data_IF_527732257768
#
_entry.id   IF_527732257768
#
_cell.length_a   1.000
_cell.length_b   1.000
_cell.length_c   1.000
_cell.angle_alpha   90.00
_cell.angle_beta   90.00
_cell.angle_gamma   90.00
#
_symmetry.space_group_name_H-M   'P 1'
#
loop_
_entity.id
_entity.type
_entity.pdbx_description
1 polymer ?
#
# COMPACT_ATOMS: atom_id res chain seq x y z
N UNK A 1 1.39 7.47 -14.09
CA UNK A 1 0.82 6.71 -15.25
C UNK A 1 2.00 6.41 -15.92
N UNK A 2 2.81 6.83 -16.85
CA UNK A 2 3.65 6.95 -17.70
C UNK A 2 4.75 6.43 -17.29
N UNK A 3 5.19 6.51 -15.78
CA UNK A 3 6.38 5.94 -15.07
C UNK A 3 6.38 4.44 -15.35
N UNK A 4 5.30 4.17 -14.78
CA UNK A 4 4.88 2.35 -14.38
C UNK A 4 4.82 1.87 -15.57
N UNK A 5 4.32 2.70 -17.02
CA UNK A 5 4.12 1.75 -18.48
C UNK A 5 5.84 1.53 -18.40
N UNK A 6 6.66 2.59 -18.10
CA UNK A 6 8.01 2.52 -18.34
C UNK A 6 8.42 1.31 -17.95
N UNK A 7 8.62 1.13 -16.68
CA UNK A 7 9.10 0.52 -15.68
C UNK A 7 8.75 -1.07 -16.04
N UNK A 8 7.45 -1.02 -16.25
CA UNK A 8 6.88 -2.77 -17.03
C UNK A 8 7.43 -2.95 -18.07
N UNK A 9 7.66 -1.67 -18.76
CA UNK A 9 8.27 -2.34 -20.33
C UNK A 9 9.89 -2.41 -20.75
N UNK A 10 10.75 -1.67 -19.54
CA UNK A 10 11.77 -2.22 -19.46
C UNK A 10 12.02 -3.13 -18.90
N UNK A 11 11.41 -3.88 -17.79
CA UNK A 11 11.96 -4.72 -16.74
C UNK A 11 13.10 -4.72 -15.87
N UNK A 12 13.45 -3.73 -15.85
CA UNK A 12 15.01 -3.69 -15.43
C UNK A 12 14.99 -3.49 -13.91
N UNK A 13 15.56 -4.09 -13.52
CA UNK A 13 15.59 -3.60 -11.75
C UNK A 13 16.41 -3.19 -11.42
N UNK A 14 17.43 -2.48 -12.03
CA UNK A 14 18.52 -0.73 -12.25
C UNK A 14 17.30 0.40 -12.41
N UNK A 15 16.26 -0.09 -13.09
CA UNK A 15 15.46 0.95 -13.48
C UNK A 15 14.50 1.08 -11.93
N UNK A 16 14.09 0.26 -11.12
CA UNK A 16 14.15 0.35 -10.09
C UNK A 16 14.86 0.62 -9.18
N UNK A 17 15.69 0.89 -8.63
CA UNK A 17 16.40 1.21 -7.52
C UNK A 17 16.98 2.53 -7.88
N UNK A 18 17.31 3.09 -9.12
CA UNK A 18 17.60 4.66 -9.35
C UNK A 18 16.45 5.34 -9.76
N UNK A 19 14.90 4.56 -10.02
CA UNK A 19 14.21 6.02 -10.61
C UNK A 19 12.92 5.49 -9.16
N UNK A 20 12.70 4.49 -8.20
CA UNK A 20 11.96 4.35 -7.18
C UNK A 20 12.48 4.22 -5.65
N UNK A 21 13.94 4.61 -5.55
CA UNK A 21 14.29 4.76 -4.28
C UNK A 21 14.59 6.59 -4.14
N UNK A 22 15.31 7.38 -5.02
CA UNK A 22 16.19 8.53 -5.05
C UNK A 22 15.13 9.28 -5.74
N UNK A 23 14.05 9.88 -6.35
CA UNK A 23 13.29 10.55 -7.03
C UNK A 23 12.46 10.69 -6.05
N UNK A 24 12.00 12.17 -5.63
CA UNK A 24 10.74 12.68 -4.60
C UNK A 24 9.78 12.61 -5.12
N UNK A 25 9.57 12.38 -6.83
CA UNK A 25 8.36 12.32 -7.42
C UNK A 25 8.13 11.07 -7.53
N UNK A 26 8.21 9.68 -6.93
CA UNK A 26 7.81 8.42 -6.42
C UNK A 26 6.94 8.42 -5.39
N UNK A 27 7.38 9.45 -4.52
CA UNK A 27 6.05 9.26 -3.42
C UNK A 27 4.85 9.68 -3.71
N UNK A 28 4.69 10.61 -4.96
CA UNK A 28 3.04 10.50 -5.66
C UNK A 28 2.40 9.23 -6.15
N UNK A 29 3.25 8.29 -6.07
CA UNK A 29 2.77 7.22 -6.82
C UNK A 29 3.17 5.68 -6.01
N UNK A 30 4.08 5.75 -5.23
CA UNK A 30 4.27 4.94 -4.35
C UNK A 30 4.15 5.15 -3.05
N UNK A 31 4.19 4.12 -2.48
CA UNK A 31 4.45 4.75 -0.89
C UNK A 31 5.32 3.34 -0.10
N UNK A 32 6.24 3.61 0.59
CA UNK A 32 7.73 3.34 1.06
C UNK A 32 7.32 2.89 2.44
N UNK A 33 7.04 1.88 3.42
CA UNK A 33 6.65 1.21 4.27
C UNK A 33 7.71 0.40 4.86
N UNK A 34 8.30 1.17 6.28
CA UNK A 34 8.82 0.25 6.72
C UNK A 34 8.45 -0.73 7.69
N UNK A 35 8.89 -1.65 8.63
CA UNK A 35 7.99 -2.87 9.08
C UNK A 35 7.93 -1.90 10.74
N UNK A 36 8.60 -0.95 10.68
CA UNK A 36 8.23 -0.19 12.04
C UNK A 36 6.98 0.99 11.98
N UNK A 37 7.06 1.12 10.64
CA UNK A 37 5.61 2.38 10.08
C UNK A 37 4.61 2.65 11.12
N UNK A 38 4.59 3.72 11.59
CA UNK A 38 3.12 3.69 12.34
C UNK A 38 1.70 4.20 11.64
N UNK A 39 0.95 3.62 11.86
CA UNK A 39 -0.53 2.99 11.12
C UNK A 39 -0.77 4.08 10.66
N UNK A 40 -0.92 5.70 11.38
CA UNK A 40 -0.84 6.52 10.70
C UNK A 40 -0.30 7.43 9.65
N UNK A 41 0.87 6.67 9.71
CA UNK A 41 1.85 7.34 8.24
C UNK A 41 1.53 6.57 7.18
N UNK A 42 1.14 5.54 6.92
CA UNK A 42 0.75 4.54 6.37
C UNK A 42 -0.86 4.76 5.59
N UNK A 43 -1.49 5.33 6.23
CA UNK A 43 -2.79 5.75 5.66
C UNK A 43 -2.32 7.12 5.28
N UNK A 44 -1.62 8.03 5.50
CA UNK A 44 -1.43 9.64 5.10
C UNK A 44 -0.39 9.19 3.56
N UNK A 45 0.10 8.67 3.75
CA UNK A 45 0.47 8.00 2.27
C UNK A 45 -0.13 7.98 1.29
N UNK A 46 -1.00 6.79 2.10
CA UNK A 46 -1.50 6.31 0.67
C UNK A 46 -2.93 7.15 0.24
N UNK A 47 -3.41 8.33 1.35
CA UNK A 47 -4.01 9.68 1.08
C UNK A 47 -3.45 10.65 0.36
N UNK A 48 -2.21 10.83 0.83
CA UNK A 48 -1.28 12.03 -0.17
C UNK A 48 -0.82 11.26 -2.02
N UNK A 49 -1.18 9.72 -1.91
CA UNK A 49 -1.10 9.67 -3.11
C UNK A 49 -2.56 9.73 -4.14
N UNK A 50 -3.44 9.52 -3.41
CA UNK A 50 -4.81 9.19 -4.29
C UNK A 50 -5.62 10.08 -3.78
N UNK A 51 -5.36 11.45 -3.38
CA UNK A 51 -5.57 12.98 -2.87
C UNK A 51 -6.97 12.52 -2.69
N UNK A 52 -7.84 11.67 -2.40
CA UNK A 52 -9.25 11.36 -2.22
C UNK A 52 -10.09 12.42 -1.54
N UNK A 53 -9.64 13.05 -0.22
CA UNK A 53 -10.00 13.62 0.71
C UNK A 53 -11.10 13.47 1.60
N UNK A 54 -10.88 12.31 1.59
CA UNK A 54 -11.96 11.08 2.03
C UNK A 54 -11.56 9.71 2.94
N UNK A 55 -10.21 9.97 2.62
CA UNK A 55 -9.75 8.94 3.41
C UNK A 55 -8.76 9.45 4.87
N UNK A 56 -9.37 8.90 5.89
CA UNK A 56 -8.40 9.20 7.19
C UNK A 56 -8.26 8.59 8.34
N UNK A 57 -7.54 8.82 9.49
CA UNK A 57 -7.23 7.47 10.57
C UNK A 57 -7.59 8.33 11.59
N UNK A 58 -7.79 7.41 13.20
CA UNK A 58 -7.92 7.75 14.08
C UNK A 58 -7.31 7.12 14.67
N UNK A 59 -6.54 6.88 15.66
CA UNK A 59 -5.68 6.02 16.92
C UNK A 59 -6.00 6.76 18.30
N UNK A 60 -6.46 5.87 19.05
CA UNK A 60 -6.97 6.04 20.29
C UNK A 60 -6.73 4.97 21.25
N UNK A 61 -6.52 5.30 22.53
CA UNK A 61 -6.45 4.33 23.85
C UNK A 61 -7.47 3.69 24.28
N UNK A 62 -7.41 2.32 24.02
CA UNK A 62 -8.68 1.25 24.42
C UNK A 62 -7.98 0.08 25.73
N UNK A 63 -9.31 -0.30 26.40
CA UNK A 63 -8.72 -0.90 27.45
C UNK A 63 -8.64 -2.33 26.57
N UNK A 64 -7.59 -2.89 25.73
CA UNK A 64 -7.27 -4.13 25.33
C UNK A 64 -5.70 -4.17 25.62
N UNK A 65 -5.54 -5.28 25.09
CA UNK A 65 -3.89 -5.60 25.84
C UNK A 65 -2.65 -4.76 24.79
N UNK A 66 -3.17 -4.40 23.78
CA UNK A 66 -2.40 -3.51 23.07
C UNK A 66 -2.42 -1.88 23.71
N UNK A 67 -3.35 -1.74 24.48
CA UNK A 67 -3.81 -0.14 24.76
C UNK A 67 -4.30 0.65 23.79
N UNK A 68 -4.43 0.00 22.31
CA UNK A 68 -5.49 1.43 21.71
C UNK A 68 -5.46 0.67 20.58
N UNK A 69 -6.30 1.05 19.87
CA UNK A 69 -7.55 0.64 18.85
C UNK A 69 -7.37 1.92 17.54
N UNK A 70 -7.31 1.24 16.32
CA UNK A 70 -7.27 2.23 15.56
C UNK A 70 -8.03 1.66 14.50
N UNK A 71 -8.90 2.92 13.89
CA UNK A 71 -10.02 3.28 12.75
C UNK A 71 -9.78 3.93 12.08
N UNK A 72 -9.79 3.31 10.57
CA UNK A 72 -9.60 4.35 9.14
C UNK A 72 -11.29 4.04 8.28
N UNK A 73 -11.24 5.85 8.17
CA UNK A 73 -12.53 5.71 7.65
C UNK A 73 -12.27 6.27 6.23
N UNK A 74 -13.29 5.86 5.49
CA UNK A 74 -13.28 5.55 3.43
C UNK A 74 -14.93 6.34 3.29
N UNK A 75 -14.94 7.43 2.98
CA UNK A 75 -16.15 7.22 2.06
C UNK A 75 -17.43 7.52 3.31
N UNK A 76 -17.43 7.91 4.73
CA UNK A 76 -17.72 7.98 5.99
C UNK A 76 -18.17 6.60 6.21
N UNK A 77 -17.49 5.36 5.64
CA UNK A 77 -17.32 3.91 6.20
C UNK A 77 -16.40 3.99 7.45
N UNK A 78 -16.11 3.48 8.49
CA UNK A 78 -15.60 3.38 9.41
C UNK A 78 -15.15 1.78 9.80
N UNK A 79 -14.15 1.74 9.75
CA UNK A 79 -13.23 0.15 9.67
C UNK A 79 -11.92 0.23 10.48
N UNK A 80 -12.32 -0.73 12.02
CA UNK A 80 -11.46 -0.97 12.70
C UNK A 80 -10.11 -1.80 12.50
N UNK A 81 -9.00 -2.25 12.10
CA UNK A 81 -8.15 -2.66 12.21
C UNK A 81 -8.10 -3.75 12.88
N UNK A 82 -8.27 -5.09 12.74
CA UNK A 82 -8.08 -6.36 13.62
C UNK A 82 -7.19 -6.91 14.23
N UNK A 83 -6.25 -6.05 15.19
CA UNK A 83 -5.08 -6.55 15.17
C UNK A 83 -4.78 -7.90 16.39
N UNK A 84 -4.32 -8.99 16.39
CA UNK A 84 -4.27 -10.13 16.53
C UNK A 84 -3.48 -10.50 18.08
N UNK A 85 -2.49 -9.46 17.69
CA UNK A 85 -1.39 -9.20 18.99
C UNK A 85 -1.41 -8.47 19.90
N UNK A 86 -0.18 -8.30 20.58
CA UNK A 86 -0.12 -7.26 21.81
C UNK A 86 0.14 -5.82 21.04
N UNK A 87 0.26 -5.63 19.90
CA UNK A 87 0.77 -4.41 19.60
C UNK A 87 0.21 -4.59 17.87
N UNK A 88 0.53 -3.33 17.26
CA UNK A 88 0.37 -3.39 15.67
C UNK A 88 1.30 -4.38 15.03
N UNK A 89 0.32 -4.35 13.59
CA UNK A 89 0.97 -5.19 12.47
C UNK A 89 0.43 -4.83 10.99
N UNK A 90 1.78 -4.40 10.28
CA UNK A 90 1.50 -3.75 9.25
C UNK A 90 1.16 -4.53 8.10
N UNK A 91 1.43 -5.84 8.66
CA UNK A 91 0.71 -6.78 7.22
C UNK A 91 -1.34 -6.49 7.23
N UNK A 92 -1.51 -6.57 9.36
CA UNK A 92 -3.23 -6.13 8.63
C UNK A 92 -3.78 -4.71 8.62
N UNK A 93 -2.57 -4.09 9.15
CA UNK A 93 -2.58 -2.41 8.65
C UNK A 93 -3.17 -2.50 7.18
N UNK A 94 -1.91 -2.86 6.63
CA UNK A 94 -2.14 -2.67 4.49
C UNK A 94 -3.49 -3.42 4.38
N UNK A 95 -3.81 -4.74 4.72
CA UNK A 95 -4.47 -5.29 4.08
C UNK A 95 -5.92 -4.55 4.72
N UNK A 96 -6.07 -3.95 5.77
CA UNK A 96 -7.49 -3.60 6.09
C UNK A 96 -7.69 -1.81 5.39
N UNK A 97 -6.61 -1.26 5.26
CA UNK A 97 -6.53 -0.52 4.57
C UNK A 97 -6.82 -0.44 2.85
N UNK A 98 -6.25 -1.13 2.19
CA UNK A 98 -6.14 -1.92 0.76
C UNK A 98 -8.16 -2.60 0.57
N UNK A 99 -8.39 -3.22 1.67
CA UNK A 99 -9.97 -3.50 1.90
C UNK A 99 -10.55 -2.47 1.74
N UNK A 100 -10.55 -1.33 2.68
CA UNK A 100 -11.40 -0.18 3.22
C UNK A 100 -11.17 0.79 1.46
N UNK A 101 -10.71 0.70 0.76
CA UNK A 101 -10.56 1.71 -0.34
C UNK A 101 -11.25 0.88 -1.79
N UNK A 102 -10.98 -0.60 -1.56
CA UNK A 102 -11.40 -1.24 -3.20
C UNK A 102 -12.67 -1.16 -3.77
N UNK A 103 -13.05 -0.39 -3.17
CA UNK A 103 -14.36 0.04 -4.18
C UNK A 103 -14.09 1.00 -5.38
N UNK A 104 -12.55 1.68 -5.32
CA UNK A 104 -12.38 2.31 -6.40
C UNK A 104 -10.67 2.38 -6.76
N UNK A 105 -9.92 1.83 -5.57
CA UNK A 105 -8.36 1.77 -5.42
C UNK A 105 -8.29 0.05 -5.18
N UNK A 106 -6.91 0.09 -5.36
CA UNK A 106 -6.52 -1.23 -5.35
C UNK A 106 -4.86 -0.98 -4.76
N UNK A 107 -4.48 -1.37 -3.79
CA UNK A 107 -3.21 -1.21 -3.63
C UNK A 107 -2.29 -3.12 -4.09
N UNK A 108 -1.17 -2.73 -4.77
CA UNK A 108 -0.33 -3.69 -4.58
C UNK A 108 0.93 -3.61 -4.37
N UNK A 109 1.40 -4.64 -3.87
CA UNK A 109 2.98 -5.08 -3.13
C UNK A 109 3.98 -4.84 -4.70
N UNK A 110 4.90 -4.01 -4.51
CA UNK A 110 5.89 -4.64 -5.87
C UNK A 110 7.18 -5.33 -5.25
N UNK A 111 7.41 -6.61 -6.27
CA UNK A 111 7.91 -7.90 -5.62
C UNK A 111 9.25 -7.31 -6.03
N UNK A 112 9.91 -6.47 -6.39
CA UNK A 112 11.60 -6.08 -6.41
C UNK A 112 11.52 -5.30 -4.97
N UNK A 113 10.62 -4.75 -3.80
CA UNK A 113 10.95 -4.90 -2.67
C UNK A 113 11.02 -6.17 -1.84
N UNK A 114 10.56 -6.90 -2.40
CA UNK A 114 10.44 -8.23 -1.18
C UNK A 114 11.90 -8.19 -0.51
N UNK A 115 12.28 -8.70 0.74
CA UNK A 115 13.45 -8.93 1.21
C UNK A 115 13.78 -8.27 2.31
N UNK A 116 13.24 -6.70 1.75
CA UNK A 116 13.74 -5.43 2.63
C UNK A 116 12.86 -5.55 3.68
N UNK A 117 13.55 -4.69 4.55
CA UNK A 117 12.77 -4.38 6.35
C UNK A 117 11.79 -2.84 5.99
N UNK A 118 11.90 -2.49 4.63
CA UNK A 118 11.28 -1.25 3.62
C UNK A 118 10.67 -1.56 2.65
N UNK A 119 9.41 -1.96 2.16
CA UNK A 119 8.56 -2.16 1.17
C UNK A 119 8.01 -1.24 0.67
N UNK A 120 7.74 -1.49 -1.09
CA UNK A 120 7.23 -0.47 -1.72
C UNK A 120 5.86 -1.22 -2.25
N UNK A 121 4.48 -0.28 -2.10
CA UNK A 121 3.63 -0.46 -2.52
C UNK A 121 2.91 0.75 -3.57
N UNK A 122 1.67 0.55 -4.41
CA UNK A 122 1.71 0.93 -5.26
C UNK A 122 -0.37 0.97 -5.19
N UNK A 123 -0.61 2.34 -5.03
CA UNK A 123 -1.73 2.35 -4.65
C UNK A 123 -2.52 3.12 -5.94
N UNK A 124 -3.66 2.74 -6.82
CA UNK A 124 -4.23 3.31 -7.70
C UNK A 124 -5.38 3.42 -7.80
N UNK A 125 -6.38 3.94 -8.68
CA UNK A 125 -7.65 3.43 -8.73
C UNK A 125 -8.08 1.87 -9.43
N UNK A 126 -9.13 1.44 -9.62
CA UNK A 126 -9.15 0.15 -9.84
C UNK A 126 -9.47 0.06 -11.63
N UNK A 127 -9.50 1.47 -12.19
CA UNK A 127 -9.20 1.77 -13.84
C UNK A 127 -8.11 1.93 -14.29
N UNK A 128 -7.31 2.15 -13.69
CA UNK A 128 -5.80 2.23 -14.17
C UNK A 128 -4.84 1.16 -13.92
N UNK A 129 -5.28 -0.10 -12.77
CA UNK A 129 -4.96 -1.36 -12.95
C UNK A 129 -5.27 -1.79 -13.51
N UNK A 130 -6.54 -1.87 -13.90
CA UNK A 130 -7.02 -2.85 -15.02
C UNK A 130 -6.77 -2.01 -16.86
N UNK A 131 -6.25 -0.78 -16.45
CA UNK A 131 -5.76 -0.59 -17.81
C UNK A 131 -4.32 -1.39 -17.85
N UNK A 132 -3.30 -1.38 -16.55
CA UNK A 132 -1.99 -2.07 -16.86
C UNK A 132 -2.24 -3.70 -17.05
N UNK A 133 -3.47 -4.15 -16.24
CA UNK A 133 -3.65 -5.67 -16.56
C UNK A 133 -3.86 -5.85 -17.78
N UNK A 134 -4.42 -5.26 -18.78
CA UNK A 134 -4.30 -4.92 -20.49
C UNK A 134 -3.76 -5.02 -21.31
N UNK A 135 -3.21 -4.34 -20.83
CA UNK A 135 -1.90 -3.88 -21.80
C UNK A 135 -0.77 -4.76 -21.07
N UNK A 136 -0.20 -4.80 -19.81
CA UNK A 136 0.71 -5.39 -19.61
C UNK A 136 0.51 -6.75 -18.91
N UNK A 137 -0.15 -7.55 -19.13
CA UNK A 137 -0.71 -8.65 -18.28
C UNK A 137 0.60 -9.73 -17.21
N UNK A 138 1.64 -9.42 -18.38
CA UNK A 138 2.65 -10.94 -18.02
C UNK A 138 3.68 -9.86 -17.17
N UNK A 139 3.88 -8.74 -17.31
CA UNK A 139 5.16 -7.78 -16.88
C UNK A 139 3.84 -7.48 -15.30
N UNK A 140 2.57 -6.83 -15.10
CA UNK A 140 2.74 -6.67 -14.15
C UNK A 140 2.64 -7.97 -13.52
N UNK A 141 2.07 -8.88 -13.35
CA UNK A 141 1.89 -10.05 -12.73
C UNK A 141 3.65 -10.46 -12.18
N UNK A 142 4.56 -10.43 -12.72
CA UNK A 142 6.10 -10.55 -12.58
C UNK A 142 6.42 -9.48 -11.67
N UNK A 143 6.02 -8.42 -11.90
CA UNK A 143 6.07 -7.37 -10.46
C UNK A 143 5.58 -6.90 -9.30
N UNK A 144 4.07 -7.10 -9.92
CA UNK A 144 3.46 -6.88 -8.26
C UNK A 144 2.64 -8.02 -8.10
N UNK A 145 2.10 -7.80 -6.83
CA UNK A 145 1.49 -8.90 -6.05
C UNK A 145 0.36 -8.60 -4.93
N UNK A 146 -0.90 -8.68 -5.83
CA UNK A 146 -2.28 -8.54 -5.11
C UNK A 146 -2.60 -8.78 -3.58
N UNK A 147 -2.58 -7.73 -2.75
CA UNK A 147 -2.49 -8.11 -1.45
C UNK A 147 -4.24 -8.70 -1.02
N UNK A 148 -3.86 -9.92 -0.52
CA UNK A 148 -4.65 -10.79 0.01
C UNK A 148 -4.59 -10.86 1.55
N UNK A 149 -5.70 -11.40 1.96
CA UNK A 149 -5.85 -11.32 3.71
C UNK A 149 -4.96 -12.92 4.06
N UNK A 150 -4.30 -13.55 2.95
CA UNK A 150 -3.27 -14.88 2.74
C UNK A 150 -1.86 -14.10 2.39
N UNK A 151 -1.54 -13.01 2.13
CA UNK A 151 -0.51 -12.42 1.94
C UNK A 151 0.11 -11.69 2.90
N UNK A 152 1.51 -12.61 3.33
CA UNK A 152 2.81 -11.99 3.90
C UNK A 152 3.85 -11.01 3.48
N UNK A 153 3.89 -9.82 4.28
CA UNK A 153 4.41 -8.87 3.26
C UNK A 153 6.14 -8.48 4.47
N UNK A 154 5.47 -8.44 5.56
CA UNK A 154 6.53 -8.44 6.31
C UNK A 154 6.81 -9.72 7.34
N UNK A 155 8.20 -10.03 7.50
CA UNK A 155 8.60 -11.17 8.27
C UNK A 155 8.63 -10.74 9.78
#
# INVERSE_FOLDING_TARGET
>A
MKFLEEYLTTQDQDFFYDNFCDDSAVYKIAMWVDWREDDDNIITYCEDILQTKQLSVETFDADNKRGFDTIITYKNKKISIPYKGIGADRDTTIKTLNQAIQSEFEIRLCKESLGSDTLCFIPLSNEQWNKLDKKYPEQVNQKFERITTKTKMFD
#
